data_IF_412805415337
#
_entry.id   IF_412805415337
#
_cell.length_a   1.000
_cell.length_b   1.000
_cell.length_c   1.000
_cell.angle_alpha   90.00
_cell.angle_beta   90.00
_cell.angle_gamma   90.00
#
_symmetry.space_group_name_H-M   'P 1'
#
loop_
_entity.id
_entity.type
_entity.pdbx_description
1 polymer ?
#
# COMPACT_ATOMS: atom_id res chain seq x y z
N UNK A 1 19.77 -11.52 0.66
CA UNK A 1 18.58 -11.95 0.36
C UNK A 1 17.73 -12.76 1.63
N UNK A 2 16.30 -12.48 1.42
CA UNK A 2 15.22 -13.82 2.35
C UNK A 2 14.80 -14.18 1.18
N UNK A 3 15.02 -15.92 1.46
CA UNK A 3 14.68 -16.88 1.23
C UNK A 3 13.08 -17.07 1.19
N UNK A 4 12.03 -17.35 0.86
CA UNK A 4 10.72 -17.56 1.42
C UNK A 4 10.43 -19.13 0.80
N UNK A 5 9.96 -19.98 1.25
CA UNK A 5 9.59 -20.98 1.21
C UNK A 5 7.97 -20.91 1.22
N UNK A 6 6.88 -21.22 -0.24
CA UNK A 6 5.40 -21.44 0.10
C UNK A 6 5.45 -22.73 -0.95
N UNK A 7 4.36 -23.21 -0.62
CA UNK A 7 3.76 -24.08 -1.48
C UNK A 7 3.23 -23.89 -3.02
N UNK A 8 2.90 -22.63 -3.42
CA UNK A 8 2.48 -21.95 -4.34
C UNK A 8 3.24 -20.50 -4.23
N UNK A 9 3.57 -20.47 -5.87
CA UNK A 9 4.28 -18.66 -5.92
C UNK A 9 3.06 -18.27 -6.48
N UNK A 10 2.17 -17.27 -5.96
CA UNK A 10 1.26 -16.64 -6.37
C UNK A 10 1.67 -15.32 -6.79
N UNK A 11 1.16 -14.53 -8.11
CA UNK A 11 1.15 -13.22 -8.45
C UNK A 11 0.98 -12.22 -6.73
N UNK A 12 -0.23 -12.52 -6.16
CA UNK A 12 0.04 -11.98 -4.84
C UNK A 12 0.58 -11.98 -4.01
N UNK A 13 1.60 -12.83 -3.43
CA UNK A 13 2.58 -13.37 -2.66
C UNK A 13 3.45 -13.02 -3.47
N UNK A 14 3.86 -12.91 -4.88
CA UNK A 14 5.14 -11.80 -4.87
C UNK A 14 4.93 -10.84 -5.08
N UNK A 15 4.01 -10.16 -5.28
CA UNK A 15 3.43 -8.70 -5.51
C UNK A 15 3.86 -7.98 -3.39
N UNK A 16 2.89 -8.80 -2.33
CA UNK A 16 2.84 -7.85 -1.27
C UNK A 16 4.65 -8.30 -1.15
N UNK A 17 5.41 -9.63 -1.23
CA UNK A 17 6.29 -9.78 -0.30
C UNK A 17 7.83 -8.87 -0.93
N UNK A 18 7.73 -8.58 -2.51
CA UNK A 18 8.37 -7.84 -2.74
C UNK A 18 8.17 -6.40 -2.55
N UNK A 19 6.55 -6.06 -2.27
CA UNK A 19 6.62 -4.69 -1.81
C UNK A 19 7.11 -4.40 -0.16
N UNK A 20 6.82 -5.07 0.67
CA UNK A 20 7.17 -4.99 1.94
C UNK A 20 8.60 -5.04 2.02
N UNK A 21 9.13 -6.08 1.17
CA UNK A 21 10.73 -6.34 1.64
C UNK A 21 11.75 -5.99 0.81
N UNK A 22 11.21 -5.42 -0.18
CA UNK A 22 12.14 -5.18 -1.47
C UNK A 22 11.36 -3.53 -1.43
N UNK A 23 10.36 -3.01 -1.84
CA UNK A 23 10.33 -1.90 -1.82
C UNK A 23 9.77 -0.68 -0.27
N UNK A 24 10.06 -1.16 0.79
CA UNK A 24 9.70 -0.77 2.36
C UNK A 24 11.27 -1.35 3.45
N UNK A 25 11.69 -2.71 2.42
CA UNK A 25 12.44 -2.75 3.76
C UNK A 25 14.07 -2.28 2.91
N UNK A 26 13.80 -2.29 1.94
CA UNK A 26 15.01 -2.73 0.79
C UNK A 26 15.68 -3.84 0.63
N UNK A 27 15.42 -5.38 1.19
CA UNK A 27 16.31 -6.06 1.28
C UNK A 27 15.60 -7.10 -0.03
N UNK A 28 16.56 -7.45 -1.07
CA UNK A 28 16.43 -9.11 -1.98
C UNK A 28 15.51 -9.88 -0.76
N UNK A 29 13.72 -10.02 -2.04
CA UNK A 29 13.50 -11.79 -1.30
C UNK A 29 13.55 -12.45 -2.20
N UNK A 30 13.54 -14.21 -2.23
CA UNK A 30 13.39 -15.17 -3.56
C UNK A 30 12.18 -15.91 -2.97
N UNK A 31 12.31 -16.97 -3.63
CA UNK A 31 10.73 -17.83 -3.67
C UNK A 31 10.92 -19.14 -4.26
N UNK A 32 10.99 -19.88 -3.32
CA UNK A 32 10.87 -21.56 -3.81
C UNK A 32 10.01 -22.63 -3.25
N UNK A 33 9.79 -23.34 -4.31
CA UNK A 33 8.58 -24.54 -3.63
C UNK A 33 8.90 -25.46 -2.94
N UNK A 34 10.34 -25.96 -3.33
CA UNK A 34 11.37 -26.78 -3.32
C UNK A 34 11.93 -26.82 -1.97
N UNK A 35 11.28 -27.92 -1.37
CA UNK A 35 11.89 -28.29 0.48
C UNK A 35 13.32 -28.70 0.28
N UNK A 36 13.88 -29.22 -0.74
CA UNK A 36 15.49 -29.28 -0.17
C UNK A 36 16.22 -27.86 -0.33
N UNK A 37 16.09 -27.43 -1.63
CA UNK A 37 16.49 -25.89 -2.07
C UNK A 37 16.14 -25.28 -0.56
N UNK A 38 14.88 -24.96 -0.30
CA UNK A 38 14.90 -24.05 1.17
C UNK A 38 16.05 -24.82 2.20
N UNK A 39 16.11 -26.10 2.60
CA UNK A 39 16.62 -26.84 3.65
C UNK A 39 18.05 -26.39 3.25
N UNK A 40 18.88 -26.85 2.25
CA UNK A 40 19.85 -26.78 1.67
C UNK A 40 20.39 -25.06 1.73
N UNK A 41 19.36 -24.08 1.95
CA UNK A 41 20.02 -22.70 1.76
C UNK A 41 20.38 -22.55 3.38
N UNK A 42 21.32 -21.64 3.25
CA UNK A 42 22.40 -21.21 4.73
C UNK A 42 22.32 -20.10 4.92
N UNK A 43 21.66 -19.13 3.90
CA UNK A 43 21.17 -17.94 4.54
C UNK A 43 19.96 -17.38 5.19
N UNK A 44 19.64 -15.95 5.60
CA UNK A 44 18.09 -15.96 5.82
C UNK A 44 17.26 -16.49 5.08
N UNK A 45 16.44 -17.30 5.84
CA UNK A 45 15.01 -18.12 5.14
C UNK A 45 13.89 -18.03 5.97
N UNK A 46 12.88 -18.00 5.44
CA UNK A 46 11.76 -18.13 6.33
C UNK A 46 10.72 -19.10 5.78
N UNK A 47 9.24 -19.72 6.13
CA UNK A 47 7.95 -20.29 5.55
C UNK A 47 6.99 -19.59 5.54
N UNK A 48 6.30 -19.49 4.46
CA UNK A 48 4.72 -19.12 4.51
C UNK A 48 4.06 -19.90 4.22
N UNK A 49 3.05 -20.28 4.94
CA UNK A 49 1.91 -21.75 4.85
C UNK A 49 0.85 -21.80 6.10
N UNK A 50 -0.06 -22.48 5.86
CA UNK A 50 -0.62 -23.17 6.72
C UNK A 50 0.03 -23.80 7.95
N UNK A 51 1.18 -24.63 7.74
CA UNK A 51 2.16 -24.85 8.78
C UNK A 51 3.61 -24.65 9.18
N UNK A 52 4.41 -24.87 10.10
CA UNK A 52 5.73 -24.21 10.03
C UNK A 52 6.58 -26.16 8.98
N UNK A 53 7.34 -26.04 8.33
CA UNK A 53 8.19 -27.36 7.88
C UNK A 53 9.38 -27.79 9.12
N UNK A 54 9.62 -26.84 10.38
CA UNK A 54 10.26 -27.10 11.30
C UNK A 54 10.37 -26.49 12.41
N UNK A 55 11.39 -25.51 12.54
CA UNK A 55 12.28 -24.39 13.55
C UNK A 55 12.46 -23.30 12.94
N UNK A 56 12.27 -23.15 11.12
CA UNK A 56 12.85 -22.04 10.72
C UNK A 56 11.59 -20.70 11.32
N UNK A 57 12.09 -19.93 11.35
CA UNK A 57 10.56 -18.73 10.94
C UNK A 57 9.76 -18.98 9.95
N UNK A 58 8.61 -18.51 11.10
CA UNK A 58 7.48 -19.33 9.95
C UNK A 58 6.69 -18.01 10.35
N UNK A 59 5.58 -17.95 9.43
CA UNK A 59 4.44 -17.26 8.90
C UNK A 59 3.30 -17.47 8.77
N UNK A 60 2.61 -17.69 9.21
CA UNK A 60 1.19 -18.31 8.85
C UNK A 60 0.02 -17.94 8.16
N UNK A 61 -0.05 -18.36 7.28
CA UNK A 61 -0.88 -17.64 6.12
C UNK A 61 -2.13 -17.57 6.21
N UNK A 62 -2.96 -16.29 6.05
CA UNK A 62 -4.81 -16.69 6.12
C UNK A 62 -5.13 -17.69 5.14
N UNK A 63 -4.66 -16.72 3.96
CA UNK A 63 -4.86 -18.00 2.79
C UNK A 63 -5.29 -17.55 1.31
N UNK A 64 -6.07 -16.22 1.42
CA UNK A 64 -6.52 -15.04 0.84
C UNK A 64 -5.36 -15.24 -0.59
N UNK A 65 -3.52 -14.88 -0.18
CA UNK A 65 -3.27 -14.94 -1.12
C UNK A 65 -2.98 -16.12 -2.08
N UNK A 66 -3.35 -16.78 -1.80
CA UNK A 66 -3.11 -18.28 -2.41
C UNK A 66 -4.48 -18.57 -3.55
N UNK A 67 -5.73 -18.01 -3.31
CA UNK A 67 -7.20 -18.16 -4.06
C UNK A 67 -6.85 -17.37 -5.16
N UNK A 68 -8.17 -17.59 -5.79
CA UNK A 68 -8.29 -17.17 -7.24
C UNK A 68 -9.51 -16.52 -7.05
N UNK A 69 -9.28 -15.54 -8.19
CA UNK A 69 -10.85 -14.33 -7.64
C UNK A 69 -10.69 -13.35 -6.50
N UNK A 70 -11.93 -13.08 -6.19
CA UNK A 70 -12.61 -12.15 -5.01
C UNK A 70 -13.62 -12.89 -4.41
N UNK A 71 -12.99 -13.38 -3.07
CA UNK A 71 -14.25 -13.78 -2.37
C UNK A 71 -14.31 -12.50 -1.00
N UNK A 72 -15.55 -12.72 -0.47
CA UNK A 72 -15.83 -11.69 0.46
C UNK A 72 -14.88 -12.82 2.01
N UNK A 73 -14.62 -11.87 2.59
CA UNK A 73 -13.69 -12.33 3.68
C UNK A 73 -14.03 -11.83 5.00
N UNK A 74 -14.22 -11.98 5.66
CA UNK A 74 -14.62 -11.91 7.28
C UNK A 74 -13.69 -11.41 7.98
N UNK A 75 -13.63 -10.07 8.50
CA UNK A 75 -12.15 -9.07 9.09
C UNK A 75 -12.22 -8.54 10.17
N UNK A 76 -11.80 -9.44 11.61
CA UNK A 76 -11.96 -8.74 12.50
C UNK A 76 -10.75 -8.24 12.73
N UNK A 77 -10.73 -6.58 13.16
CA UNK A 77 -9.78 -5.57 13.23
C UNK A 77 -9.48 -5.80 14.88
N UNK A 78 -8.32 -5.73 15.39
CA UNK A 78 -7.73 -6.08 16.84
C UNK A 78 -6.85 -4.87 16.66
N UNK A 79 -6.11 -4.63 18.01
CA UNK A 79 -5.32 -3.58 18.78
C UNK A 79 -4.23 -4.86 18.83
N UNK A 80 -2.57 -4.36 17.89
CA UNK A 80 -1.63 -4.81 18.13
C UNK A 80 -0.34 -3.42 18.30
N UNK A 81 0.21 -3.70 19.59
CA UNK A 81 0.80 -2.39 20.08
C UNK A 81 0.16 -1.11 19.90
N UNK A 82 0.62 -0.18 19.05
CA UNK A 82 0.19 0.83 18.49
C UNK A 82 -0.68 0.67 17.47
N UNK A 83 -0.91 -0.18 16.95
CA UNK A 83 -1.31 -0.31 15.68
C UNK A 83 -2.42 -1.14 15.59
N UNK A 84 -3.41 -0.97 14.58
CA UNK A 84 -4.74 -1.74 13.95
C UNK A 84 -4.17 -3.52 13.05
N UNK A 85 -4.31 -4.32 13.88
CA UNK A 85 -4.09 -5.70 12.86
C UNK A 85 -5.34 -6.38 12.55
N UNK A 86 -4.85 -7.74 11.67
CA UNK A 86 -6.52 -8.33 10.94
C UNK A 86 -6.15 -9.28 10.13
N UNK A 87 -6.55 -10.49 9.94
CA UNK A 87 -5.85 -11.47 9.80
C UNK A 87 -5.62 -12.29 10.42
N UNK A 88 -5.87 -12.75 11.95
CA UNK A 88 -5.14 -13.23 13.25
C UNK A 88 -4.95 -15.34 12.24
N UNK A 89 -3.77 -15.02 13.49
CA UNK A 89 -3.33 -16.61 12.84
C UNK A 89 -2.71 -17.10 14.18
N UNK A 90 -2.54 -18.60 14.31
CA UNK A 90 -2.10 -19.22 15.37
C UNK A 90 -0.74 -18.39 16.13
N UNK A 91 -0.46 -18.66 17.76
CA UNK A 91 0.58 -18.99 18.24
C UNK A 91 1.94 -19.66 17.53
N UNK A 92 1.53 -19.65 16.50
CA UNK A 92 2.96 -21.09 15.77
C UNK A 92 3.50 -19.54 14.57
N UNK A 93 2.93 -18.78 14.54
CA UNK A 93 3.69 -17.57 13.60
C UNK A 93 4.71 -16.97 14.50
N UNK A 94 5.40 -16.18 13.29
CA UNK A 94 6.57 -15.45 14.85
C UNK A 94 5.69 -13.93 14.63
N UNK A 95 4.56 -13.67 13.75
CA UNK A 95 3.63 -12.40 14.25
C UNK A 95 2.15 -12.73 14.15
N UNK A 96 1.26 -12.03 15.08
CA UNK A 96 -0.04 -13.03 15.26
C UNK A 96 -1.03 -12.50 14.74
N UNK A 97 -0.70 -12.35 12.93
CA UNK A 97 -1.68 -12.21 12.17
C UNK A 97 -0.60 -12.22 10.57
N UNK A 98 -1.59 -12.68 9.79
CA UNK A 98 -0.69 -12.68 8.22
C UNK A 98 -0.59 -11.13 7.80
N UNK A 99 0.37 -10.61 8.28
CA UNK A 99 0.94 -9.26 7.82
C UNK A 99 0.77 -9.54 6.05
N UNK A 100 1.07 -10.34 5.40
CA UNK A 100 1.34 -10.27 4.11
C UNK A 100 -0.11 -9.79 3.41
N UNK A 101 -1.14 -10.87 4.03
CA UNK A 101 -2.47 -11.29 3.50
C UNK A 101 -3.21 -10.27 4.05
N UNK A 102 -2.88 -8.83 5.16
CA UNK A 102 -3.52 -7.77 5.71
C UNK A 102 -2.57 -6.18 4.88
N UNK A 103 -1.72 -6.51 4.57
CA UNK A 103 -0.96 -5.51 3.51
C UNK A 103 -1.41 -5.44 1.85
N UNK A 104 -1.35 -7.08 1.49
CA UNK A 104 -2.29 -6.93 0.14
C UNK A 104 -3.46 -6.54 0.04
N UNK A 105 -4.41 -6.90 1.15
CA UNK A 105 -6.21 -6.39 1.26
C UNK A 105 -5.71 -4.88 1.51
N UNK A 106 -5.26 -3.84 1.47
CA UNK A 106 -5.09 -2.71 1.41
C UNK A 106 -4.70 -2.34 0.30
N UNK A 107 -3.35 -2.75 0.24
CA UNK A 107 -2.00 -2.01 -1.03
C UNK A 107 -3.45 -2.46 -2.29
N UNK A 108 -4.20 -3.66 -2.30
CA UNK A 108 -5.01 -3.62 -3.73
C UNK A 108 -6.48 -3.11 -3.49
N UNK A 109 -6.75 -2.41 -2.63
CA UNK A 109 -8.29 -1.68 -2.25
C UNK A 109 -9.37 -3.00 -2.35
N UNK A 110 -8.87 -4.17 -1.92
CA UNK A 110 -9.55 -5.22 -2.13
C UNK A 110 -11.39 -4.90 -2.00
N UNK A 111 -11.33 -4.71 -0.46
CA UNK A 111 -12.95 -4.05 -0.09
C UNK A 111 -13.45 -3.37 -1.28
N UNK A 112 -12.98 -2.28 -2.01
CA UNK A 112 -13.67 -1.59 -3.40
C UNK A 112 -14.60 -3.23 -4.50
N UNK A 113 -13.64 -4.30 -4.35
CA UNK A 113 -13.97 -5.09 -5.21
C UNK A 113 -15.31 -6.00 -4.68
N UNK A 114 -15.65 -5.73 -3.29
CA UNK A 114 -16.90 -6.42 -2.72
C UNK A 114 -17.84 -5.62 -2.97
N UNK A 115 -19.27 -6.18 -2.31
CA UNK A 115 -20.43 -5.71 -2.61
C UNK A 115 -20.21 -4.66 -1.76
N UNK A 116 -20.67 -3.29 -1.49
CA UNK A 116 -20.42 -2.05 -0.96
C UNK A 116 -20.99 -0.87 -1.30
N UNK A 117 -21.64 0.50 -0.46
CA UNK A 117 -22.52 1.20 -0.39
C UNK A 117 -21.79 2.13 -1.56
N UNK A 118 -22.14 2.67 -2.62
CA UNK A 118 -21.46 3.91 -3.48
C UNK A 118 -21.93 5.11 -3.13
N UNK A 119 -21.00 6.23 -3.06
CA UNK A 119 -21.20 7.36 -2.92
C UNK A 119 -22.12 7.85 -4.05
N UNK A 120 -22.86 9.41 -3.85
CA UNK A 120 -23.65 9.99 -4.66
C UNK A 120 -23.21 9.41 -6.17
N UNK A 121 -22.01 9.78 -6.76
CA UNK A 121 -20.97 9.71 -7.70
C UNK A 121 -20.37 8.13 -8.69
N UNK A 122 -21.03 7.40 -7.93
CA UNK A 122 -20.66 5.63 -7.71
C UNK A 122 -19.63 5.35 -7.20
N UNK A 123 -19.04 6.27 -6.58
CA UNK A 123 -17.69 5.56 -6.12
C UNK A 123 -17.95 4.82 -4.72
N UNK A 124 -16.83 4.32 -4.47
CA UNK A 124 -16.14 3.74 -3.00
C UNK A 124 -16.35 5.01 -1.99
N UNK A 125 -17.13 5.01 -1.07
CA UNK A 125 -16.98 6.03 0.00
C UNK A 125 -15.81 5.67 1.20
N UNK A 126 -15.30 6.35 0.99
CA UNK A 126 -14.70 6.83 2.48
C UNK A 126 -14.98 5.75 3.63
N UNK A 127 -16.12 6.21 4.22
CA UNK A 127 -16.86 5.78 5.30
C UNK A 127 -17.04 3.87 5.02
N UNK A 128 -17.28 3.27 4.12
CA UNK A 128 -17.18 2.24 3.88
C UNK A 128 -15.55 1.62 3.96
N UNK A 129 -14.67 1.94 3.92
CA UNK A 129 -13.39 1.62 4.29
C UNK A 129 -13.18 0.67 5.50
N UNK A 130 -12.24 -0.01 5.73
CA UNK A 130 -11.76 -0.89 6.82
C UNK A 130 -11.42 0.06 7.87
N UNK A 131 -10.29 0.72 7.02
CA UNK A 131 -9.62 2.06 7.91
C UNK A 131 -10.20 3.10 8.82
N UNK A 132 -11.57 3.50 7.82
CA UNK A 132 -12.29 4.60 8.49
C UNK A 132 -13.04 4.02 9.43
N UNK A 133 -13.74 2.96 9.42
CA UNK A 133 -14.59 2.16 10.51
C UNK A 133 -13.95 1.18 11.90
N UNK A 134 -12.82 1.27 11.63
CA UNK A 134 -11.64 1.33 12.87
C UNK A 134 -10.27 2.22 13.17
N UNK A 135 -10.93 3.22 12.63
CA UNK A 135 -10.30 4.70 12.79
C UNK A 135 -8.78 4.10 12.71
N UNK A 136 -8.40 3.77 11.62
CA UNK A 136 -7.08 3.96 11.29
C UNK A 136 -6.24 4.58 9.83
N UNK A 137 -7.50 5.00 9.53
CA UNK A 137 -7.11 5.51 7.85
C UNK A 137 -6.34 6.32 7.58
N UNK A 138 -5.68 7.34 8.53
CA UNK A 138 -4.43 8.17 9.23
C UNK A 138 -3.77 7.60 9.33
N UNK A 139 -3.52 6.46 9.37
CA UNK A 139 -2.01 5.74 10.10
C UNK A 139 -1.65 4.77 9.08
N UNK A 140 -0.26 5.02 9.00
CA UNK A 140 0.63 4.42 8.02
C UNK A 140 0.82 3.26 8.03
N UNK A 141 -0.05 2.00 8.33
CA UNK A 141 -0.16 0.60 9.00
C UNK A 141 0.72 -0.32 8.70
N UNK A 142 0.35 -0.14 7.01
CA UNK A 142 1.95 -1.09 6.53
C UNK A 142 3.25 -0.45 6.96
N UNK A 143 3.51 0.43 6.95
CA UNK A 143 5.06 0.81 7.23
C UNK A 143 5.11 0.58 8.42
N UNK A 144 4.70 1.02 9.32
CA UNK A 144 4.74 0.39 10.82
C UNK A 144 4.55 -1.36 10.82
N UNK A 145 3.81 -2.48 10.19
CA UNK A 145 3.96 -3.28 10.12
C UNK A 145 5.41 -4.15 9.42
N UNK A 146 5.78 -3.32 8.86
CA UNK A 146 6.89 -3.53 7.79
C UNK A 146 8.43 -3.04 8.68
N UNK A 147 8.49 -1.88 9.50
CA UNK A 147 9.97 -1.59 10.33
C UNK A 147 9.49 -2.91 11.69
N UNK A 148 8.39 -3.46 12.14
CA UNK A 148 8.13 -4.26 13.13
C UNK A 148 8.67 -5.98 12.56
N UNK A 149 8.29 -5.91 11.61
CA UNK A 149 8.60 -7.26 11.03
C UNK A 149 10.41 -7.27 10.56
N UNK A 150 11.03 -6.06 10.15
CA UNK A 150 12.07 -5.83 10.16
C UNK A 150 13.42 -5.71 11.03
N UNK A 151 12.77 -5.43 12.82
CA UNK A 151 13.08 -5.54 13.55
C UNK A 151 12.80 -7.60 14.43
N UNK A 152 11.66 -7.69 13.69
CA UNK A 152 11.75 -9.67 13.89
C UNK A 152 13.10 -9.87 13.39
N UNK A 153 13.40 -9.67 11.99
CA UNK A 153 14.16 -10.21 11.23
C UNK A 153 15.54 -10.11 11.52
N UNK A 154 16.08 -8.67 11.83
CA UNK A 154 17.37 -8.52 12.41
C UNK A 154 17.37 -9.51 14.17
N UNK A 155 16.45 -9.31 14.49
CA UNK A 155 16.71 -10.21 15.84
C UNK A 155 17.54 -11.72 15.24
N UNK A 156 16.10 -12.71 14.55
CA UNK A 156 16.27 -13.76 14.02
C UNK A 156 17.56 -13.87 13.16
N UNK A 157 18.03 -12.92 11.87
CA UNK A 157 18.96 -12.88 11.08
C UNK A 157 20.17 -11.56 11.14
N UNK A 158 20.71 -11.98 12.02
CA UNK A 158 21.86 -10.34 12.65
C UNK A 158 22.53 -10.27 11.39
N UNK A 159 22.80 -11.10 10.39
CA UNK A 159 23.57 -11.10 8.85
C UNK A 159 23.07 -10.18 7.79
N UNK A 160 21.45 -10.21 8.23
CA UNK A 160 21.11 -9.60 7.11
C UNK A 160 20.46 -7.97 7.09
N UNK A 161 22.14 -7.47 5.96
CA UNK A 161 22.07 -6.37 6.17
C UNK A 161 20.82 -5.39 5.89
N UNK A 162 20.27 -4.02 6.50
CA UNK A 162 19.41 -3.53 5.49
C UNK A 162 19.95 -2.17 5.27
N UNK A 163 19.70 -1.69 3.99
CA UNK A 163 20.38 0.08 3.65
C UNK A 163 19.67 0.87 4.27
N UNK A 164 20.35 2.08 4.89
CA UNK A 164 19.88 2.80 5.01
C UNK A 164 19.31 3.65 4.01
N UNK A 165 18.17 4.33 4.07
CA UNK A 165 16.96 5.08 3.69
C UNK A 165 17.51 6.18 3.50
N UNK A 166 17.52 7.09 2.51
CA UNK A 166 17.58 8.52 2.52
C UNK A 166 16.13 9.06 2.28
N UNK A 167 15.64 10.27 2.84
CA UNK A 167 14.90 11.12 2.48
C UNK A 167 14.98 11.96 1.12
N UNK A 168 14.36 11.61 0.10
CA UNK A 168 14.24 12.36 -1.03
C UNK A 168 12.68 13.12 -1.19
N UNK A 169 13.32 14.49 -1.24
CA UNK A 169 12.12 15.54 -1.50
C UNK A 169 12.20 15.70 -3.17
N UNK A 170 10.68 15.01 -3.93
CA UNK A 170 10.15 15.56 -5.05
C UNK A 170 9.39 16.02 -5.34
N UNK A 171 9.42 17.75 -5.85
CA UNK A 171 8.47 18.40 -6.07
C UNK A 171 7.31 18.23 -7.39
N UNK A 172 6.52 17.60 -7.25
CA UNK A 172 5.77 17.56 -8.80
C UNK A 172 4.96 18.73 -9.04
N UNK A 173 4.42 19.15 -9.46
CA UNK A 173 3.53 19.90 -10.12
C UNK A 173 3.06 19.58 -11.67
N UNK A 174 1.87 19.65 -10.97
CA UNK A 174 0.34 18.64 -11.92
C UNK A 174 -0.20 20.37 -12.32
N UNK A 175 0.39 20.84 -13.89
CA UNK A 175 -0.36 21.70 -14.41
C UNK A 175 -0.98 21.30 -15.90
N UNK A 176 -2.59 20.99 -15.23
CA UNK A 176 -3.45 20.60 -16.15
C UNK A 176 -3.81 21.62 -16.76
N UNK A 177 -3.62 23.02 -17.26
CA UNK A 177 -3.49 24.04 -18.09
C UNK A 177 -2.32 24.75 -17.96
N UNK A 178 -1.58 24.70 -19.36
CA UNK A 178 -0.44 25.47 -19.32
C UNK A 178 -0.89 26.91 -19.31
N UNK A 179 -1.83 27.30 -19.71
CA UNK A 179 -1.96 29.04 -19.39
C UNK A 179 -3.05 29.03 -19.38
N UNK A 180 -3.46 30.13 -18.64
CA UNK A 180 -4.54 30.23 -17.17
C UNK A 180 -5.76 31.41 -18.36
N UNK A 181 -4.77 32.42 -19.14
CA UNK A 181 -5.72 32.96 -19.99
C UNK A 181 -5.68 33.01 -21.53
N UNK A 182 -4.50 32.73 -22.04
CA UNK A 182 -3.09 32.80 -22.85
C UNK A 182 -4.03 31.76 -24.13
N UNK A 183 -3.96 32.02 -25.35
CA UNK A 183 -4.48 31.33 -26.03
C UNK A 183 -6.23 30.04 -26.27
N UNK A 184 -7.12 31.19 -25.32
CA UNK A 184 -8.34 30.83 -25.26
C UNK A 184 -9.13 31.28 -26.00
N UNK A 185 -9.11 31.73 -27.46
CA UNK A 185 -9.97 32.43 -27.90
C UNK A 185 -10.47 33.31 -27.86
N UNK A 186 -11.29 34.50 -28.19
CA UNK A 186 -11.31 35.65 -28.35
C UNK A 186 -13.06 35.83 -27.23
N UNK A 187 -13.83 34.88 -27.78
CA UNK A 187 -15.08 34.41 -26.97
C UNK A 187 -15.42 34.22 -25.73
N UNK A 188 -14.06 32.82 -25.36
CA UNK A 188 -14.01 32.67 -24.16
C UNK A 188 -12.96 33.70 -23.22
N UNK A 189 -12.20 34.49 -23.71
CA UNK A 189 -11.60 35.91 -22.95
C UNK A 189 -12.42 36.49 -22.91
N UNK A 190 -13.43 37.13 -23.60
CA UNK A 190 -14.90 38.15 -23.38
C UNK A 190 -15.41 38.02 -22.29
N UNK A 191 -16.15 36.40 -22.43
CA UNK A 191 -17.05 35.53 -20.96
C UNK A 191 -16.09 36.14 -19.98
N UNK A 192 -14.93 35.31 -19.86
CA UNK A 192 -13.84 35.28 -18.57
C UNK A 192 -13.81 36.75 -18.31
N UNK A 193 -13.66 38.20 -18.85
CA UNK A 193 -13.75 39.46 -18.97
C UNK A 193 -14.77 40.23 -17.80
N UNK A 194 -15.91 39.42 -18.46
CA UNK A 194 -17.36 39.59 -17.86
C UNK A 194 -17.56 39.07 -16.87
N UNK A 195 -17.68 37.67 -16.84
CA UNK A 195 -17.46 37.28 -15.13
C UNK A 195 -16.34 37.48 -13.87
N UNK A 196 -15.08 37.80 -14.40
CA UNK A 196 -14.44 38.40 -13.59
C UNK A 196 -15.04 39.84 -12.81
N UNK A 197 -15.22 40.77 -13.85
CA UNK A 197 -16.28 42.07 -13.55
C UNK A 197 -17.54 41.70 -12.20
N UNK A 198 -18.22 41.05 -13.04
CA UNK A 198 -19.35 40.89 -12.29
C UNK A 198 -19.21 40.27 -10.87
N UNK A 199 -18.15 39.03 -10.74
CA UNK A 199 -17.91 38.49 -9.72
C UNK A 199 -16.74 38.80 -8.94
N UNK A 200 -16.54 40.75 -9.13
CA UNK A 200 -15.47 41.54 -8.30
C UNK A 200 -14.43 40.51 -8.14
N UNK A 201 -13.88 40.32 -9.02
CA UNK A 201 -12.47 39.01 -9.14
C UNK A 201 -11.25 40.24 -9.25
N UNK A 202 -11.03 41.61 -9.13
CA UNK A 202 -10.16 42.64 -9.98
C UNK A 202 -8.75 42.19 -9.89
N UNK A 203 -8.07 40.94 -9.17
CA UNK A 203 -7.13 40.91 -9.10
C UNK A 203 -6.73 39.88 -10.56
N UNK A 204 -7.80 39.32 -10.50
CA UNK A 204 -7.76 38.27 -11.68
C UNK A 204 -8.43 38.78 -12.84
N UNK A 205 -9.33 40.00 -13.33
CA UNK A 205 -9.34 40.90 -13.91
C UNK A 205 -7.91 41.35 -14.24
N UNK A 206 -7.32 42.15 -13.59
CA UNK A 206 -5.85 42.72 -13.80
C UNK A 206 -5.14 42.01 -14.45
N UNK A 207 -5.20 40.51 -13.61
CA UNK A 207 -4.17 39.67 -14.17
C UNK A 207 -4.17 39.24 -15.93
N UNK A 208 -5.54 38.80 -16.15
CA UNK A 208 -6.02 38.86 -17.53
C UNK A 208 -6.00 39.82 -18.71
N UNK A 209 -6.31 40.93 -18.11
CA UNK A 209 -5.96 42.40 -19.04
C UNK A 209 -4.03 41.99 -19.22
N UNK A 210 -3.11 41.97 -18.27
CA UNK A 210 -1.96 41.92 -18.33
C UNK A 210 -1.40 41.01 -19.38
N UNK A 211 -1.85 39.71 -19.68
CA UNK A 211 -1.82 38.30 -19.96
C UNK A 211 -2.12 38.74 -21.18
N UNK A 212 -3.46 39.26 -21.88
CA UNK A 212 -4.44 39.05 -23.08
C UNK A 212 -3.86 40.46 -23.80
N UNK A 213 -3.61 41.37 -23.38
CA UNK A 213 -3.32 42.78 -23.75
C UNK A 213 -1.79 43.56 -24.01
N UNK A 214 -0.92 41.92 -23.23
CA UNK A 214 0.64 42.36 -23.35
C UNK A 214 1.08 43.13 -22.57
#
# INVERSE_FOLDING_TARGET
MLLIFTKQITPRISYVFKHICTRILGIKVGFTTEIDAFLAHKGPKASYGKQPLGNELFFQSHGLLTQQGIESVEINVRDWDQTKCFFAVSDKSAIPFDIFTAAFYLLSRYEEYLPHVKDHLGRFSAHESLGFKHNFLDSPVIDIWSYKLKVLLQQTFPQLLFPEKQTTVHSLINAQVAYAFLNKGIFRSIIGFTSDLFRLRLKQFLLRCKVVLG
#
